data_IF_913869671153
#
_entry.id   IF_913869671153
#
_cell.length_a   1.000
_cell.length_b   1.000
_cell.length_c   1.000
_cell.angle_alpha   90.00
_cell.angle_beta   90.00
_cell.angle_gamma   90.00
#
_symmetry.space_group_name_H-M   'P 1'
#
loop_
_entity.id
_entity.type
_entity.pdbx_description
1 polymer ?
#
# COMPACT_ATOMS: atom_id res chain seq x y z
N UNK A 1 -15.98 3.70 10.93
CA UNK A 1 -15.53 3.90 9.18
C UNK A 1 -14.36 3.54 8.79
N UNK A 2 -13.44 4.20 9.12
CA UNK A 2 -11.91 3.14 9.21
C UNK A 2 -11.44 1.82 8.81
N UNK A 3 -12.09 0.77 9.29
CA UNK A 3 -12.30 -0.62 8.93
C UNK A 3 -12.26 -0.65 7.69
N UNK A 4 -14.07 -0.31 7.93
CA UNK A 4 -14.51 -0.20 6.16
C UNK A 4 -13.53 0.58 4.68
N UNK A 5 -13.30 1.52 5.27
CA UNK A 5 -12.15 2.57 4.43
C UNK A 5 -11.34 1.80 4.02
N UNK A 6 -10.77 0.52 5.21
CA UNK A 6 -9.69 -0.41 5.11
C UNK A 6 -9.56 -1.11 3.96
N UNK A 7 -10.77 -1.89 4.27
CA UNK A 7 -11.12 -3.05 3.14
C UNK A 7 -11.50 -2.56 1.80
N UNK A 8 -11.82 -1.18 1.96
CA UNK A 8 -11.76 -0.79 -0.02
C UNK A 8 -10.85 -0.10 -0.55
N UNK A 9 -10.18 0.01 0.34
CA UNK A 9 -8.57 0.89 0.24
C UNK A 9 -7.49 -0.43 0.08
N UNK A 10 -7.68 -1.46 0.71
CA UNK A 10 -7.15 -2.70 0.48
C UNK A 10 -7.51 -3.71 -1.03
N UNK A 11 -8.70 -4.07 -1.50
CA UNK A 11 -9.37 -4.18 -2.16
C UNK A 11 -8.90 -3.24 -3.62
N UNK A 12 -8.72 -1.63 -3.68
CA UNK A 12 -8.88 -1.28 -4.84
C UNK A 12 -7.53 -0.86 -5.03
N UNK A 13 -6.56 -1.00 -3.94
CA UNK A 13 -4.81 -1.77 -4.37
C UNK A 13 -4.54 -2.91 -4.73
N UNK A 14 -5.19 -3.43 -4.39
CA UNK A 14 -4.83 -5.09 -4.65
C UNK A 14 -5.14 -5.17 -6.42
N UNK A 15 -5.82 -4.30 -7.12
CA UNK A 15 -6.85 -3.79 -7.55
C UNK A 15 -5.56 -3.61 -8.92
N UNK A 16 -4.99 -1.99 -8.49
CA UNK A 16 -4.25 -1.11 -9.22
C UNK A 16 -2.75 -1.58 -9.33
N UNK A 17 -2.55 -2.44 -7.67
CA UNK A 17 -0.85 -2.58 -7.94
C UNK A 17 -0.12 -3.07 -9.43
N UNK A 18 -0.95 -4.18 -9.87
CA UNK A 18 -0.89 -5.07 -11.00
C UNK A 18 -0.33 -4.41 -12.11
N UNK A 19 -0.85 -2.63 -12.36
CA UNK A 19 -0.58 -1.80 -13.27
C UNK A 19 0.95 -1.56 -13.43
N UNK A 20 1.76 -1.83 -14.79
CA UNK A 20 2.58 -1.65 -14.94
C UNK A 20 2.97 -1.00 -15.92
N UNK A 21 3.99 -0.40 -16.00
CA UNK A 21 4.57 0.17 -17.63
C UNK A 21 6.00 -0.32 -17.46
N UNK A 22 6.03 -1.05 -18.80
CA UNK A 22 7.58 -1.15 -19.31
C UNK A 22 7.91 -0.10 -20.49
N UNK A 23 9.27 0.36 -20.13
CA UNK A 23 9.76 1.96 -20.74
C UNK A 23 10.99 1.07 -21.38
N UNK A 24 10.87 1.16 -22.97
CA UNK A 24 11.93 0.40 -23.87
C UNK A 24 11.54 -0.45 -24.53
N UNK A 25 12.75 -1.50 -24.58
CA UNK A 25 12.00 -2.94 -25.22
C UNK A 25 11.78 -4.05 -23.77
N UNK A 26 10.95 -4.90 -24.32
CA UNK A 26 10.39 -5.81 -23.28
C UNK A 26 12.04 -6.64 -22.39
N UNK A 27 13.25 -6.81 -23.12
CA UNK A 27 14.50 -7.55 -22.73
C UNK A 27 15.18 -6.83 -21.64
N UNK A 28 15.17 -5.06 -22.07
CA UNK A 28 16.40 -4.62 -21.35
C UNK A 28 15.59 -3.46 -20.90
N UNK A 29 14.09 -2.98 -20.77
CA UNK A 29 13.29 -1.87 -20.42
C UNK A 29 13.50 -1.74 -18.76
N UNK A 30 13.43 -0.68 -18.45
CA UNK A 30 13.15 -0.20 -17.06
C UNK A 30 11.33 -0.55 -16.80
N UNK A 31 11.08 -1.68 -15.51
CA UNK A 31 9.72 -1.65 -15.63
C UNK A 31 9.41 -0.79 -14.51
N UNK A 32 8.36 -0.25 -14.35
CA UNK A 32 7.97 1.15 -13.57
C UNK A 32 6.34 0.58 -12.94
N UNK A 33 6.39 0.10 -11.54
CA UNK A 33 5.14 -0.67 -11.05
C UNK A 33 4.48 0.54 -10.42
N UNK A 34 3.80 1.65 -11.68
CA UNK A 34 2.85 2.53 -10.97
C UNK A 34 2.29 2.81 -10.33
N UNK A 35 1.00 1.39 -10.89
CA UNK A 35 0.01 1.01 -9.78
C UNK A 35 -0.31 1.09 -8.60
N UNK A 36 1.44 -0.02 -7.93
CA UNK A 36 1.57 -0.12 -6.82
C UNK A 36 1.81 1.58 -5.93
N UNK A 37 2.50 2.18 -6.28
CA UNK A 37 2.76 3.44 -6.41
C UNK A 37 1.49 4.54 -5.86
N UNK A 38 0.92 4.28 -7.14
CA UNK A 38 -0.66 4.96 -6.87
C UNK A 38 -1.80 4.67 -5.18
N UNK A 39 -1.37 3.30 -5.19
CA UNK A 39 -2.29 2.84 -4.40
C UNK A 39 -1.46 3.13 -2.70
N UNK A 40 -0.35 2.96 -2.80
CA UNK A 40 0.34 3.50 -1.69
C UNK A 40 0.25 5.07 -1.27
N UNK A 41 -0.02 5.21 -2.14
CA UNK A 41 -0.88 6.96 -2.11
C UNK A 41 -1.53 7.31 -1.99
N UNK A 42 -2.68 6.59 -2.17
CA UNK A 42 -3.97 6.47 -1.38
C UNK A 42 -4.37 6.30 -0.59
N UNK A 43 -3.37 5.59 -0.16
CA UNK A 43 -3.10 4.71 1.44
C UNK A 43 -2.82 5.69 2.27
N UNK A 44 -1.53 6.33 2.11
CA UNK A 44 -0.87 7.29 2.82
C UNK A 44 -2.32 8.80 2.93
N UNK A 45 -2.63 9.14 1.88
CA UNK A 45 -3.41 9.85 1.80
C UNK A 45 -4.87 10.07 2.92
N UNK A 46 -5.14 8.93 2.60
CA UNK A 46 -6.27 8.22 3.54
C UNK A 46 -6.27 8.55 4.98
N UNK A 47 -4.89 7.47 5.38
CA UNK A 47 -4.53 7.29 6.62
C UNK A 47 -4.27 8.39 7.24
N UNK A 48 -3.31 9.34 6.54
CA UNK A 48 -2.96 10.74 7.22
C UNK A 48 -4.39 11.75 7.09
N UNK A 49 -5.85 11.58 6.39
CA UNK A 49 -6.56 12.37 6.23
C UNK A 49 -7.56 11.73 7.87
N UNK A 50 -7.72 10.78 7.96
CA UNK A 50 -8.49 9.82 9.39
C UNK A 50 -7.96 10.85 10.33
N UNK A 51 -5.87 10.06 10.69
CA UNK A 51 -5.63 10.83 11.28
C UNK A 51 -5.49 12.15 12.42
N UNK A 52 -5.46 12.78 10.94
CA UNK A 52 -5.42 14.50 11.58
C UNK A 52 -7.09 14.57 12.04
N UNK A 53 -7.56 13.95 10.98
CA UNK A 53 -9.25 14.23 11.52
C UNK A 53 -10.11 14.17 12.82
N UNK A 54 -9.41 12.92 13.26
CA UNK A 54 -9.71 12.31 14.62
C UNK A 54 -8.62 13.24 15.78
N UNK A 55 -7.57 13.37 15.28
CA UNK A 55 -6.46 13.82 16.22
C UNK A 55 -6.18 12.69 16.79
N UNK A 56 -5.75 11.47 16.35
CA UNK A 56 -6.04 9.99 17.00
C UNK A 56 -5.34 9.20 16.07
N UNK A 57 -3.92 8.56 16.41
CA UNK A 57 -3.26 7.38 15.64
C UNK A 57 -3.89 6.26 15.54
N UNK A 58 -4.68 5.75 16.77
CA UNK A 58 -5.50 4.93 16.19
C UNK A 58 -6.65 4.68 14.84
N UNK A 59 -6.88 5.64 14.19
CA UNK A 59 -7.54 5.45 13.22
C UNK A 59 -6.88 5.22 11.66
N UNK A 60 -5.59 6.26 11.86
CA UNK A 60 -5.01 5.35 11.08
C UNK A 60 -3.83 4.39 10.77
N UNK A 61 -3.79 3.83 12.00
CA UNK A 61 -3.64 2.37 12.64
C UNK A 61 -5.23 1.06 11.82
N UNK A 62 -5.72 1.34 12.50
CA UNK A 62 -6.90 0.44 11.98
C UNK A 62 -7.12 0.20 10.77
N UNK A 63 -7.28 1.34 10.05
CA UNK A 63 -7.39 1.74 8.71
C UNK A 63 -6.49 1.06 7.51
N UNK A 64 -4.92 0.91 8.10
CA UNK A 64 -3.89 0.53 7.43
C UNK A 64 -3.46 -1.11 7.95
N UNK A 65 -3.95 -1.65 9.02
CA UNK A 65 -4.25 -2.83 9.43
C UNK A 65 -5.22 -3.64 8.70
N UNK A 66 -6.24 -3.09 8.31
CA UNK A 66 -7.15 -3.47 7.60
C UNK A 66 -6.96 -3.86 6.42
N UNK A 67 -6.44 -2.68 5.39
CA UNK A 67 -5.63 -3.14 4.01
C UNK A 67 -4.52 -3.78 4.46
N UNK A 68 -3.35 -3.83 5.20
CA UNK A 68 -2.49 -4.60 4.95
C UNK A 68 -2.94 -6.05 5.26
N UNK A 69 -4.27 -6.19 5.77
CA UNK A 69 -4.67 -7.34 5.93
C UNK A 69 -5.10 -8.16 4.96
N UNK A 70 -6.18 -7.52 3.87
CA UNK A 70 -6.56 -7.74 2.57
C UNK A 70 -5.51 -7.76 1.77
N UNK A 71 -4.82 -7.32 1.43
CA UNK A 71 -3.56 -7.43 1.04
C UNK A 71 -2.72 -8.88 1.13
N UNK A 72 -2.51 -8.62 1.92
CA UNK A 72 -2.10 -10.28 2.83
C UNK A 72 -2.77 -11.42 2.63
N UNK A 73 -4.48 -11.21 2.34
CA UNK A 73 -5.06 -12.45 2.16
C UNK A 73 -4.73 -12.37 0.52
N UNK A 74 -4.72 -11.61 -0.74
CA UNK A 74 -4.58 -11.34 -1.53
C UNK A 74 -3.56 -12.07 -2.36
N UNK A 75 -2.15 -11.99 -1.37
CA UNK A 75 -1.05 -12.76 -1.30
C UNK A 75 -0.55 -13.60 -0.72
N UNK A 76 -1.40 -14.50 -0.14
CA UNK A 76 -1.46 -15.78 0.29
C UNK A 76 -2.56 -17.15 -0.46
N UNK A 77 -3.42 -15.95 -1.41
CA UNK A 77 -4.82 -16.80 -1.66
C UNK A 77 -4.21 -17.94 -2.13
N UNK A 78 -4.43 -19.04 -2.18
CA UNK A 78 -4.24 -20.21 -2.99
C UNK A 78 -5.66 -20.21 -4.23
N UNK A 79 -4.73 -21.38 -5.14
CA UNK A 79 -5.32 -21.53 -6.47
C UNK A 79 -4.42 -20.79 -7.60
N UNK A 80 -5.63 -20.97 -8.60
CA UNK A 80 -4.52 -20.83 -10.16
C UNK A 80 -5.13 -19.18 -10.42
N UNK A 81 -6.16 -18.54 -9.61
CA UNK A 81 -6.49 -17.43 -9.48
C UNK A 81 -5.98 -16.57 -8.63
N UNK A 82 -4.52 -16.34 -8.67
CA UNK A 82 -3.89 -15.49 -7.80
C UNK A 82 -3.49 -13.91 -8.55
N UNK A 83 -4.26 -13.16 -8.13
CA UNK A 83 -4.24 -11.90 -8.12
C UNK A 83 -2.65 -10.99 -7.81
N UNK A 84 -2.01 -11.55 -7.36
CA UNK A 84 -0.53 -10.66 -6.48
C UNK A 84 0.19 -12.41 -7.39
N UNK A 85 1.45 -11.81 -7.45
CA UNK A 85 2.39 -12.50 -7.73
C UNK A 85 3.35 -12.85 -6.67
N UNK A 86 3.45 -13.83 -6.13
CA UNK A 86 4.11 -14.15 -4.95
C UNK A 86 5.68 -14.20 -5.07
N UNK A 87 6.38 -13.64 -3.98
CA UNK A 87 8.10 -13.74 -4.10
C UNK A 87 8.40 -15.12 -3.86
N UNK A 88 8.88 -15.54 -5.33
CA UNK A 88 9.73 -16.67 -5.14
C UNK A 88 11.17 -16.42 -6.31
N UNK A 89 12.31 -16.98 -6.04
CA UNK A 89 13.63 -16.82 -6.98
C UNK A 89 13.03 -17.24 -8.60
N UNK A 90 11.97 -18.10 -8.68
CA UNK A 90 11.75 -18.73 -10.16
C UNK A 90 10.52 -17.44 -10.64
N UNK A 91 9.50 -17.03 -9.80
CA UNK A 91 9.28 -15.48 -9.35
C UNK A 91 9.53 -14.48 -10.32
N UNK A 92 11.17 -14.02 -9.79
CA UNK A 92 12.02 -13.13 -10.00
C UNK A 92 12.60 -13.51 -11.20
N UNK A 93 12.71 -14.19 -11.87
CA UNK A 93 13.43 -14.78 -12.83
C UNK A 93 12.61 -14.87 -13.90
N UNK A 94 11.45 -14.87 -14.00
CA UNK A 94 10.22 -15.41 -14.95
C UNK A 94 9.55 -13.83 -15.38
N UNK A 95 8.97 -13.23 -14.57
CA UNK A 95 8.24 -11.89 -14.13
C UNK A 95 8.54 -10.95 -12.74
N UNK A 96 9.94 -10.36 -13.42
CA UNK A 96 10.24 -9.14 -12.21
C UNK A 96 9.59 -8.42 -12.12
N UNK A 97 9.23 -7.86 -12.96
CA UNK A 97 8.12 -6.66 -12.77
C UNK A 97 6.69 -6.51 -11.92
N UNK A 98 5.78 -7.75 -12.55
CA UNK A 98 4.61 -7.97 -11.51
C UNK A 98 4.98 -8.58 -10.10
N UNK A 99 6.48 -9.47 -9.62
CA UNK A 99 7.00 -9.77 -8.44
C UNK A 99 7.21 -8.65 -7.71
N UNK A 100 7.97 -7.72 -8.05
CA UNK A 100 7.99 -6.54 -7.45
C UNK A 100 6.79 -5.79 -7.32
N UNK A 101 6.20 -5.47 -8.14
CA UNK A 101 4.70 -4.80 -7.42
C UNK A 101 4.29 -5.40 -6.80
N UNK A 102 3.88 -6.16 -6.52
CA UNK A 102 3.17 -7.15 -5.41
C UNK A 102 3.85 -7.11 -4.16
N UNK A 103 5.29 -7.58 -4.04
CA UNK A 103 6.28 -6.88 -3.27
C UNK A 103 6.18 -5.35 -2.49
N UNK A 104 6.13 -4.55 -3.40
CA UNK A 104 5.74 -2.88 -3.31
C UNK A 104 4.94 -2.72 -2.75
N UNK A 105 3.55 -3.58 -3.25
CA UNK A 105 2.02 -3.12 -2.68
C UNK A 105 1.77 -3.58 -1.42
N UNK A 106 2.16 -5.19 -0.95
CA UNK A 106 1.92 -6.27 0.43
C UNK A 106 2.89 -5.26 1.26
N UNK A 107 4.36 -5.49 1.35
CA UNK A 107 5.57 -4.59 2.24
C UNK A 107 4.79 -3.10 2.34
N UNK A 108 4.77 -2.51 1.25
CA UNK A 108 4.45 -1.15 1.41
C UNK A 108 3.10 -0.48 1.62
N UNK A 109 1.80 -1.47 1.84
CA UNK A 109 1.33 -0.98 2.51
C UNK A 109 0.88 -1.03 4.33
N UNK A 110 2.32 -2.12 4.82
CA UNK A 110 2.87 -1.89 6.05
C UNK A 110 3.42 -0.87 6.48
N UNK A 111 4.38 -0.51 5.62
CA UNK A 111 5.03 0.83 5.45
C UNK A 111 4.49 2.13 5.31
N UNK A 112 3.86 2.24 4.82
CA UNK A 112 2.50 3.58 4.77
C UNK A 112 1.72 3.82 5.99
N UNK A 113 1.63 2.50 6.45
CA UNK A 113 0.81 2.60 7.84
C UNK A 113 1.56 3.65 8.60
N UNK A 114 2.92 2.73 9.06
CA UNK A 114 3.85 3.48 9.99
C UNK A 114 4.17 5.03 9.34
N UNK A 115 4.63 5.43 8.51
CA UNK A 115 4.85 6.45 7.77
C UNK A 115 3.52 7.73 8.25
N UNK A 116 2.35 6.95 7.69
CA UNK A 116 1.28 7.75 8.36
C UNK A 116 0.93 8.08 9.75
N UNK A 117 1.03 7.42 10.90
CA UNK A 117 1.51 7.41 11.89
C UNK A 117 2.61 8.39 12.28
N UNK A 118 3.65 8.52 11.90
CA UNK A 118 4.80 9.37 12.41
C UNK A 118 4.45 10.99 11.79
N UNK A 119 3.44 11.09 10.75
CA UNK A 119 3.20 12.13 10.28
C UNK A 119 2.00 12.84 10.84
N UNK A 120 1.27 12.41 11.10
CA UNK A 120 0.24 12.34 11.81
C UNK A 120 0.76 12.73 13.47
N UNK A 121 1.28 12.43 13.74
CA UNK A 121 2.03 12.82 15.33
C UNK A 121 2.59 13.61 15.39
N UNK A 122 3.88 13.84 14.37
CA UNK A 122 4.64 15.14 14.13
C UNK A 122 3.62 16.35 13.58
N UNK A 123 2.68 16.33 12.48
CA UNK A 123 1.73 17.22 12.29
C UNK A 123 0.83 17.70 13.93
N UNK A 124 0.18 16.61 14.39
CA UNK A 124 -0.31 17.23 15.38
C UNK A 124 0.04 18.04 16.64
N UNK A 125 1.78 16.83 17.15
CA UNK A 125 2.24 18.10 18.04
C UNK A 125 2.45 19.33 18.01
N UNK A 126 2.76 19.64 16.06
CA UNK A 126 3.46 21.00 15.87
C UNK A 126 1.83 21.75 15.99
N UNK A 127 1.16 21.74 15.49
CA UNK A 127 0.06 22.48 15.69
C UNK A 127 -0.02 22.82 17.24
N UNK A 128 -0.33 21.74 18.23
CA UNK A 128 -0.80 22.48 19.68
C UNK A 128 0.84 23.16 19.92
N UNK A 129 1.92 23.45 19.38
CA UNK A 129 3.17 24.12 20.20
C UNK A 129 2.77 25.25 19.40
N UNK A 130 2.31 25.75 18.04
CA UNK A 130 2.18 26.65 17.38
C UNK A 130 0.46 27.92 18.28
N UNK A 131 -0.32 26.87 18.35
CA UNK A 131 -1.55 27.50 18.97
C UNK A 131 -1.26 28.24 20.48
N UNK A 132 -0.33 27.65 21.28
CA UNK A 132 0.54 28.10 22.61
C UNK A 132 1.10 29.56 22.61
#
# INVERSE_FOLDING_TARGET
MCFSAGLVLGILGTLLHGNILVLGSTETGTVLPWGAALALLMCLMAQLWAGLKSGSLAEPVLMGATTFTVATIAYLWPGPDQLVVPYSPEAMALLPGPTLASLIWWLGSATVTLVAMVLVKWIVVRDRAASR
#
